data_IF_741672368424
#
_entry.id   IF_741672368424
#
_cell.length_a   1.000
_cell.length_b   1.000
_cell.length_c   1.000
_cell.angle_alpha   90.00
_cell.angle_beta   90.00
_cell.angle_gamma   90.00
#
_symmetry.space_group_name_H-M   'P 1'
#
loop_
_entity.id
_entity.type
_entity.pdbx_description
1 polymer ?
2 polymer ?
3 polymer ?
4 water ?
#
# COMPACT_ATOMS: atom_id res chain seq x y z
N UNK A 1 11.21 -15.36 8.76
CA UNK A 1 11.52 -14.26 7.81
C UNK A 1 11.61 -12.90 8.48
N UNK A 2 11.87 -11.93 7.64
CA UNK A 2 11.98 -10.53 8.03
C UNK A 2 10.67 -9.85 8.30
N UNK A 3 10.72 -8.75 9.01
CA UNK A 3 9.51 -8.06 9.46
C UNK A 3 9.76 -6.57 9.56
N UNK A 4 8.69 -5.78 9.64
CA UNK A 4 8.78 -4.35 9.67
C UNK A 4 7.56 -3.74 10.37
N UNK A 5 7.78 -2.56 10.95
CA UNK A 5 6.69 -1.72 11.46
C UNK A 5 6.85 -0.35 10.82
N UNK A 6 5.76 0.10 10.17
CA UNK A 6 5.79 1.37 9.42
C UNK A 6 4.57 2.19 9.70
N UNK A 7 4.76 3.50 9.82
CA UNK A 7 3.68 4.42 9.93
C UNK A 7 3.70 5.41 8.77
N UNK A 8 2.53 5.72 8.28
CA UNK A 8 2.28 6.59 7.14
C UNK A 8 1.36 7.69 7.52
N UNK A 9 1.74 8.91 7.16
CA UNK A 9 0.91 10.12 7.47
C UNK A 9 0.75 11.02 6.22
N UNK A 10 -0.47 11.48 5.97
CA UNK A 10 -0.83 12.34 4.89
C UNK A 10 -1.68 13.48 5.38
N UNK A 11 -1.23 14.71 5.13
CA UNK A 11 -2.00 15.91 5.44
C UNK A 11 -2.20 16.72 4.12
N UNK A 12 -3.41 17.17 3.91
CA UNK A 12 -3.84 17.88 2.71
C UNK A 12 -4.54 19.15 3.14
N UNK A 13 -3.96 20.28 2.79
CA UNK A 13 -4.55 21.56 3.20
C UNK A 13 -5.89 21.86 2.58
N UNK A 14 -6.70 22.60 3.33
CA UNK A 14 -8.04 23.03 2.93
C UNK A 14 -7.98 24.56 3.06
N UNK A 15 -7.49 25.20 2.02
CA UNK A 15 -7.20 26.63 2.19
C UNK A 15 -8.44 27.53 2.44
N UNK A 16 -9.63 27.19 1.96
CA UNK A 16 -10.79 28.03 2.22
C UNK A 16 -11.34 28.08 3.64
N UNK A 17 -11.04 27.06 4.42
CA UNK A 17 -11.62 26.97 5.75
C UNK A 17 -11.06 25.76 6.51
N UNK A 18 -10.58 26.00 7.72
CA UNK A 18 -10.31 24.92 8.68
C UNK A 18 -8.95 24.28 8.54
N UNK A 19 -8.77 23.21 9.30
CA UNK A 19 -7.50 22.49 9.36
C UNK A 19 -7.37 21.43 8.24
N UNK A 20 -6.17 20.91 8.01
CA UNK A 20 -5.96 19.92 6.99
C UNK A 20 -6.72 18.64 7.20
N UNK A 21 -7.06 17.93 6.11
CA UNK A 21 -7.41 16.50 6.24
C UNK A 21 -6.18 15.70 6.55
N UNK A 22 -6.21 14.91 7.63
CA UNK A 22 -5.09 14.16 8.13
C UNK A 22 -5.51 12.71 8.29
N UNK A 23 -4.73 11.83 7.69
CA UNK A 23 -4.92 10.38 7.73
C UNK A 23 -3.63 9.72 8.07
N UNK A 24 -3.66 8.93 9.17
CA UNK A 24 -2.50 8.19 9.62
C UNK A 24 -2.82 6.74 9.63
N UNK A 25 -1.84 5.93 9.23
CA UNK A 25 -2.07 4.45 9.29
C UNK A 25 -0.80 3.79 9.75
N UNK A 26 -0.92 2.74 10.57
CA UNK A 26 0.23 1.92 10.94
C UNK A 26 0.11 0.50 10.48
N UNK A 27 1.23 -0.06 10.03
CA UNK A 27 1.33 -1.44 9.59
C UNK A 27 2.38 -2.23 10.37
N UNK A 28 2.10 -3.52 10.60
CA UNK A 28 3.11 -4.51 10.86
C UNK A 28 3.17 -5.40 9.61
N UNK A 29 4.34 -5.48 8.97
CA UNK A 29 4.47 -6.23 7.72
C UNK A 29 3.38 -5.72 6.78
N UNK A 30 2.55 -6.58 6.24
CA UNK A 30 1.52 -6.14 5.31
C UNK A 30 0.16 -6.09 6.01
N UNK A 31 0.13 -5.94 7.33
CA UNK A 31 -1.17 -5.88 8.06
C UNK A 31 -1.39 -4.48 8.68
N UNK A 32 -2.42 -3.78 8.27
CA UNK A 32 -2.75 -2.50 8.88
C UNK A 32 -3.27 -2.79 10.26
N UNK A 33 -2.79 -2.04 11.28
CA UNK A 33 -3.23 -2.31 12.65
C UNK A 33 -3.86 -1.14 13.41
N UNK A 34 -3.55 0.08 13.01
CA UNK A 34 -4.18 1.26 13.60
C UNK A 34 -4.45 2.30 12.51
N UNK A 35 -5.39 3.21 12.81
CA UNK A 35 -5.67 4.32 11.93
C UNK A 35 -6.16 5.55 12.72
N UNK A 36 -5.96 6.72 12.14
CA UNK A 36 -6.56 7.95 12.57
C UNK A 36 -7.02 8.70 11.33
N UNK A 37 -8.23 9.22 11.35
CA UNK A 37 -8.73 10.03 10.25
C UNK A 37 -9.40 11.26 10.82
N UNK A 38 -8.84 12.43 10.55
CA UNK A 38 -9.36 13.68 11.10
C UNK A 38 -10.88 13.92 10.82
N UNK A 39 -11.41 13.32 9.73
CA UNK A 39 -12.82 13.51 9.36
C UNK A 39 -13.75 12.51 10.11
N UNK A 40 -13.20 11.54 10.82
CA UNK A 40 -13.98 10.56 11.55
C UNK A 40 -14.44 11.14 12.89
N UNK A 41 -15.51 10.58 13.45
CA UNK A 41 -16.18 11.14 14.63
C UNK A 41 -15.43 10.95 15.96
N UNK A 42 -14.68 9.87 16.08
CA UNK A 42 -14.06 9.50 17.38
C UNK A 42 -12.95 10.46 17.82
N UNK A 43 -12.17 10.96 16.85
CA UNK A 43 -10.97 11.70 17.10
C UNK A 43 -10.05 10.88 18.04
N UNK A 44 -10.02 9.57 17.84
CA UNK A 44 -9.08 8.67 18.53
C UNK A 44 -8.31 7.83 17.50
N UNK A 45 -7.09 7.47 17.87
CA UNK A 45 -6.41 6.37 17.18
C UNK A 45 -7.28 5.16 17.40
N UNK A 46 -7.56 4.43 16.32
CA UNK A 46 -8.51 3.31 16.34
C UNK A 46 -7.82 2.01 15.92
N UNK A 47 -8.24 0.91 16.52
CA UNK A 47 -7.66 -0.43 16.17
C UNK A 47 -8.21 -0.89 14.82
N UNK A 48 -7.38 -1.62 14.07
CA UNK A 48 -7.80 -2.22 12.80
C UNK A 48 -7.31 -3.67 12.68
N UNK A 49 -6.77 -4.23 13.76
CA UNK A 49 -6.53 -5.69 13.81
C UNK A 49 -6.88 -6.21 15.18
N UNK A 50 -7.35 -7.46 15.27
CA UNK A 50 -7.78 -7.93 16.59
C UNK A 50 -6.71 -7.95 17.63
N UNK A 51 -5.47 -8.23 17.25
CA UNK A 51 -4.44 -8.41 18.27
C UNK A 51 -3.97 -7.08 18.93
N UNK A 52 -4.31 -5.94 18.37
CA UNK A 52 -3.93 -4.67 19.01
C UNK A 52 -5.03 -4.26 20.03
N UNK A 53 -6.18 -4.90 19.93
CA UNK A 53 -7.26 -4.65 20.91
C UNK A 53 -6.91 -5.12 22.36
N UNK A 54 -5.86 -5.91 22.49
CA UNK A 54 -5.23 -6.30 23.79
C UNK A 54 -4.76 -5.08 24.57
N UNK A 55 -4.33 -4.03 23.87
CA UNK A 55 -3.69 -2.90 24.51
C UNK A 55 -4.71 -2.11 25.29
N UNK A 56 -4.30 -1.64 26.45
CA UNK A 56 -5.22 -0.95 27.36
C UNK A 56 -5.45 0.50 27.04
N UNK A 57 -6.33 1.15 27.83
CA UNK A 57 -6.58 2.56 27.68
C UNK A 57 -5.36 3.49 27.68
N UNK A 58 -4.32 3.19 28.45
CA UNK A 58 -3.07 3.97 28.44
C UNK A 58 -2.55 4.06 27.03
N UNK A 59 -2.50 2.92 26.36
CA UNK A 59 -1.96 2.84 24.98
C UNK A 59 -2.78 3.72 24.01
N UNK A 60 -4.10 3.58 24.06
CA UNK A 60 -4.95 4.34 23.18
C UNK A 60 -4.82 5.86 23.48
N UNK A 61 -4.69 6.19 24.77
CA UNK A 61 -4.54 7.60 25.14
C UNK A 61 -3.20 8.13 24.59
N UNK A 62 -2.12 7.34 24.77
CA UNK A 62 -0.79 7.83 24.27
C UNK A 62 -0.74 7.93 22.75
N UNK A 63 -1.29 6.93 22.10
CA UNK A 63 -1.29 6.95 20.60
C UNK A 63 -2.14 8.11 20.04
N UNK A 64 -3.30 8.36 20.65
CA UNK A 64 -4.09 9.53 20.28
C UNK A 64 -3.36 10.85 20.50
N UNK A 65 -2.72 11.02 21.66
CA UNK A 65 -1.95 12.24 21.96
C UNK A 65 -0.89 12.48 20.88
N UNK A 66 -0.12 11.44 20.59
CA UNK A 66 0.95 11.56 19.61
C UNK A 66 0.43 11.92 18.19
N UNK A 67 -0.61 11.25 17.78
CA UNK A 67 -1.12 11.44 16.42
C UNK A 67 -1.76 12.84 16.29
N UNK A 68 -2.46 13.29 17.30
CA UNK A 68 -3.02 14.64 17.29
C UNK A 68 -1.93 15.69 17.23
N UNK A 69 -0.89 15.53 18.08
CA UNK A 69 0.26 16.45 18.02
C UNK A 69 0.87 16.51 16.62
N UNK A 70 1.05 15.34 16.00
CA UNK A 70 1.60 15.19 14.67
C UNK A 70 0.74 15.96 13.64
N UNK A 71 -0.55 15.83 13.75
CA UNK A 71 -1.49 16.53 12.85
C UNK A 71 -1.30 18.05 12.94
N UNK A 72 -1.04 18.56 14.14
CA UNK A 72 -0.81 19.98 14.32
C UNK A 72 0.56 20.41 13.81
N UNK A 73 1.54 19.53 13.87
CA UNK A 73 2.86 19.81 13.29
C UNK A 73 2.68 19.97 11.78
N UNK A 74 1.89 19.13 11.17
CA UNK A 74 1.65 19.26 9.71
C UNK A 74 0.84 20.49 9.36
N UNK A 75 -0.10 20.88 10.21
CA UNK A 75 -0.84 22.15 10.03
C UNK A 75 0.17 23.28 9.90
N UNK A 76 1.09 23.36 10.86
CA UNK A 76 2.05 24.42 10.84
C UNK A 76 3.01 24.29 9.67
N UNK A 77 3.45 23.08 9.38
CA UNK A 77 4.32 22.84 8.27
C UNK A 77 3.73 23.29 6.91
N UNK A 78 2.47 23.04 6.71
CA UNK A 78 1.85 23.42 5.43
C UNK A 78 1.96 24.92 5.22
N UNK A 79 1.77 25.70 6.30
CA UNK A 79 2.05 27.17 6.29
C UNK A 79 3.48 27.51 5.98
N UNK A 80 4.39 26.90 6.72
CA UNK A 80 5.80 27.16 6.58
C UNK A 80 6.26 26.89 5.13
N UNK A 81 5.88 25.74 4.61
CA UNK A 81 6.32 25.34 3.27
C UNK A 81 5.70 26.19 2.15
N UNK A 82 4.43 26.56 2.33
CA UNK A 82 3.77 27.53 1.45
C UNK A 82 4.71 28.74 1.30
N UNK A 83 5.22 29.21 2.42
CA UNK A 83 6.06 30.40 2.45
C UNK A 83 7.42 30.16 1.84
N UNK A 84 8.04 29.03 2.16
CA UNK A 84 9.36 28.68 1.60
C UNK A 84 9.29 28.64 0.06
N UNK A 85 8.18 28.17 -0.46
CA UNK A 85 7.94 27.99 -1.88
C UNK A 85 7.19 29.18 -2.56
N UNK A 86 6.97 30.26 -1.81
CA UNK A 86 6.25 31.44 -2.33
C UNK A 86 4.97 31.10 -3.05
N UNK A 87 4.19 30.25 -2.44
CA UNK A 87 2.96 29.86 -2.99
C UNK A 87 1.81 30.66 -2.40
N UNK A 88 0.76 30.80 -3.20
CA UNK A 88 -0.42 31.55 -2.77
C UNK A 88 -1.28 30.73 -1.81
N UNK A 89 -2.24 31.43 -1.22
CA UNK A 89 -3.19 30.84 -0.29
C UNK A 89 -4.33 30.07 -0.95
N UNK A 90 -4.36 30.04 -2.27
CA UNK A 90 -5.48 29.48 -3.01
C UNK A 90 -5.50 27.97 -3.17
N UNK A 91 -4.34 27.34 -3.30
CA UNK A 91 -4.29 25.92 -3.67
C UNK A 91 -4.12 25.00 -2.49
N UNK A 92 -4.57 23.78 -2.69
CA UNK A 92 -4.32 22.73 -1.75
C UNK A 92 -2.94 22.12 -1.96
N UNK A 93 -2.28 21.79 -0.87
CA UNK A 93 -0.96 21.16 -0.84
C UNK A 93 -0.92 19.98 0.11
N UNK A 94 0.11 19.16 -0.07
CA UNK A 94 0.19 17.87 0.60
C UNK A 94 1.51 17.68 1.29
N UNK A 95 1.47 17.30 2.58
CA UNK A 95 2.64 16.81 3.27
C UNK A 95 2.49 15.32 3.51
N UNK A 96 3.52 14.53 3.19
CA UNK A 96 3.53 13.08 3.54
C UNK A 96 4.76 12.77 4.40
N UNK A 97 4.61 11.87 5.36
CA UNK A 97 5.73 11.37 6.19
C UNK A 97 5.58 9.85 6.30
N UNK A 98 6.66 9.12 6.19
CA UNK A 98 6.68 7.71 6.55
C UNK A 98 7.93 7.41 7.35
N UNK A 99 7.77 6.60 8.40
CA UNK A 99 8.91 6.15 9.16
C UNK A 99 8.68 4.72 9.64
N UNK A 100 9.78 4.10 10.02
CA UNK A 100 9.71 2.77 10.61
C UNK A 100 10.99 2.02 10.68
N UNK A 101 10.89 0.75 11.09
CA UNK A 101 12.03 -0.12 11.29
C UNK A 101 11.80 -1.47 10.63
N UNK A 102 12.86 -1.99 10.03
CA UNK A 102 12.98 -3.40 9.61
C UNK A 102 13.80 -4.20 10.56
N UNK A 103 13.41 -5.47 10.75
CA UNK A 103 14.19 -6.43 11.51
C UNK A 103 14.33 -7.69 10.64
N UNK A 104 15.38 -8.43 10.88
CA UNK A 104 15.63 -9.72 10.21
C UNK A 104 14.85 -10.87 10.80
N UNK A 105 15.16 -12.06 10.33
CA UNK A 105 14.56 -13.29 10.84
C UNK A 105 14.80 -13.49 12.36
N UNK A 106 15.90 -12.94 12.88
CA UNK A 106 16.19 -12.98 14.33
C UNK A 106 15.49 -11.89 15.11
N UNK A 107 14.69 -11.10 14.42
CA UNK A 107 13.97 -9.95 14.98
C UNK A 107 14.86 -8.82 15.56
N UNK A 108 16.14 -8.85 15.23
CA UNK A 108 17.02 -7.74 15.57
C UNK A 108 17.00 -6.65 14.51
N UNK A 109 17.22 -5.42 14.97
CA UNK A 109 17.27 -4.29 14.10
C UNK A 109 18.18 -4.50 12.89
N UNK A 110 17.64 -4.20 11.71
CA UNK A 110 18.33 -4.20 10.45
C UNK A 110 18.54 -2.81 9.87
N UNK A 111 17.45 -2.06 9.78
CA UNK A 111 17.54 -0.66 9.32
C UNK A 111 16.36 0.15 9.75
N UNK A 112 16.54 1.45 9.74
CA UNK A 112 15.42 2.37 10.02
C UNK A 112 15.33 3.48 8.97
N UNK A 113 14.21 4.13 8.90
CA UNK A 113 14.00 5.17 7.88
C UNK A 113 12.98 6.18 8.37
N UNK A 114 13.12 7.43 7.89
CA UNK A 114 12.18 8.49 8.16
C UNK A 114 12.26 9.43 6.94
N UNK A 115 11.21 9.45 6.13
CA UNK A 115 11.18 10.24 4.94
C UNK A 115 9.95 11.19 4.94
N UNK A 116 10.15 12.40 4.43
CA UNK A 116 9.15 13.46 4.34
C UNK A 116 9.11 14.08 2.90
N UNK A 117 7.90 14.33 2.43
CA UNK A 117 7.61 14.90 1.09
C UNK A 117 6.66 16.06 1.14
N UNK A 118 6.81 17.00 0.20
CA UNK A 118 5.88 18.08 -0.02
C UNK A 118 5.44 17.98 -1.50
N UNK A 119 4.11 18.00 -1.69
CA UNK A 119 3.48 17.87 -3.03
C UNK A 119 4.07 16.72 -3.86
N UNK A 120 4.31 15.63 -3.18
CA UNK A 120 4.69 14.35 -3.80
C UNK A 120 6.11 14.27 -4.25
N UNK A 121 6.89 15.29 -3.94
CA UNK A 121 8.32 15.30 -4.20
C UNK A 121 9.15 15.11 -2.92
N UNK A 122 10.27 14.40 -3.09
CA UNK A 122 11.25 14.33 -2.01
C UNK A 122 11.45 15.70 -1.39
N UNK A 123 11.59 15.74 -0.07
CA UNK A 123 11.88 17.01 0.65
C UNK A 123 13.10 16.76 1.60
N UNK A 124 12.90 15.93 2.61
CA UNK A 124 13.98 15.62 3.56
C UNK A 124 13.81 14.18 4.02
N UNK A 125 14.90 13.50 4.17
CA UNK A 125 14.91 12.08 4.60
C UNK A 125 16.16 11.84 5.48
N UNK A 126 16.01 10.98 6.46
CA UNK A 126 17.13 10.56 7.29
C UNK A 126 18.03 9.61 6.49
N UNK A 127 19.34 9.80 6.55
CA UNK A 127 20.25 8.88 5.84
C UNK A 127 20.29 7.52 6.54
N UNK A 128 20.87 6.51 5.88
CA UNK A 128 20.79 5.15 6.39
C UNK A 128 21.44 5.03 7.76
N UNK A 129 22.45 5.81 8.05
CA UNK A 129 23.06 5.66 9.39
C UNK A 129 22.34 6.38 10.55
N UNK A 130 21.21 7.02 10.20
CA UNK A 130 20.31 7.67 11.12
C UNK A 130 21.01 8.82 11.87
N UNK A 131 22.05 9.37 11.30
CA UNK A 131 22.76 10.44 11.98
C UNK A 131 22.80 11.75 11.21
N UNK A 132 22.34 11.81 9.97
CA UNK A 132 22.34 13.07 9.22
C UNK A 132 21.19 13.00 8.20
N UNK A 133 20.97 14.11 7.49
CA UNK A 133 19.77 14.28 6.64
C UNK A 133 20.14 14.50 5.16
N UNK A 134 19.28 14.03 4.28
CA UNK A 134 19.36 14.34 2.84
C UNK A 134 18.24 15.36 2.54
N UNK A 135 18.65 16.61 2.22
CA UNK A 135 17.71 17.66 1.88
C UNK A 135 17.75 17.91 0.35
N UNK A 136 16.61 17.83 -0.30
CA UNK A 136 16.64 17.83 -1.78
C UNK A 136 16.85 19.21 -2.41
N UNK A 137 16.40 20.28 -1.74
CA UNK A 137 16.48 21.61 -2.29
C UNK A 137 16.72 22.60 -1.16
N UNK A 138 16.71 23.88 -1.48
CA UNK A 138 17.13 24.89 -0.50
C UNK A 138 16.11 25.09 0.62
N UNK A 139 14.85 24.90 0.33
CA UNK A 139 13.83 24.93 1.38
C UNK A 139 14.06 23.84 2.40
N UNK A 140 14.26 22.63 1.88
CA UNK A 140 14.53 21.48 2.75
C UNK A 140 15.86 21.67 3.49
N UNK A 141 16.84 22.35 2.87
CA UNK A 141 18.09 22.64 3.64
C UNK A 141 17.85 23.56 4.86
N UNK A 142 16.95 24.52 4.71
CA UNK A 142 16.48 25.31 5.84
C UNK A 142 15.86 24.41 6.95
N UNK A 143 15.00 23.50 6.56
CA UNK A 143 14.47 22.49 7.52
C UNK A 143 15.62 21.67 8.14
N UNK A 144 16.58 21.19 7.33
CA UNK A 144 17.67 20.39 7.85
C UNK A 144 18.42 21.17 8.93
N UNK A 145 18.69 22.47 8.69
CA UNK A 145 19.44 23.21 9.70
C UNK A 145 18.63 23.29 11.01
N UNK A 146 17.32 23.51 10.91
CA UNK A 146 16.44 23.51 12.12
C UNK A 146 16.52 22.20 12.89
N UNK A 147 16.41 21.12 12.17
CA UNK A 147 16.39 19.76 12.78
C UNK A 147 17.77 19.39 13.35
N UNK A 148 18.85 19.87 12.74
CA UNK A 148 20.19 19.67 13.27
C UNK A 148 20.35 20.43 14.59
N UNK A 149 19.90 21.69 14.61
CA UNK A 149 20.03 22.49 15.84
C UNK A 149 19.21 21.95 17.00
N UNK A 150 18.06 21.43 16.72
CA UNK A 150 17.21 20.78 17.72
C UNK A 150 17.52 19.25 17.95
N UNK A 151 18.63 18.74 17.45
CA UNK A 151 18.99 17.31 17.63
C UNK A 151 17.88 16.28 17.35
N UNK A 152 17.13 16.48 16.26
CA UNK A 152 16.05 15.60 15.92
C UNK A 152 16.53 14.18 15.56
N UNK A 153 17.65 14.11 14.82
CA UNK A 153 18.13 12.77 14.35
C UNK A 153 18.44 11.87 15.56
N UNK A 154 19.02 12.43 16.61
CA UNK A 154 19.38 11.67 17.77
C UNK A 154 18.13 11.04 18.42
N UNK A 155 17.04 11.81 18.54
CA UNK A 155 15.76 11.28 19.07
C UNK A 155 15.17 10.16 18.21
N UNK A 156 15.22 10.40 16.90
CA UNK A 156 14.69 9.47 15.97
C UNK A 156 15.49 8.23 15.95
N UNK A 157 16.81 8.36 15.97
CA UNK A 157 17.62 7.17 15.93
C UNK A 157 17.34 6.30 17.16
N UNK A 158 17.15 6.91 18.31
CA UNK A 158 16.88 6.12 19.53
C UNK A 158 15.54 5.40 19.41
N UNK A 159 14.53 6.06 18.80
CA UNK A 159 13.23 5.41 18.53
C UNK A 159 13.37 4.24 17.52
N UNK A 160 14.03 4.51 16.40
CA UNK A 160 14.09 3.54 15.30
C UNK A 160 14.88 2.27 15.65
N UNK A 161 15.95 2.41 16.46
CA UNK A 161 16.83 1.30 16.80
C UNK A 161 16.35 0.61 18.04
N UNK A 162 15.61 1.31 18.87
CA UNK A 162 15.13 0.71 20.13
C UNK A 162 13.61 0.50 20.19
N UNK A 163 12.91 1.57 20.51
CA UNK A 163 11.50 1.56 20.75
C UNK A 163 10.70 0.88 19.63
N UNK A 164 11.02 1.26 18.42
CA UNK A 164 10.29 0.73 17.24
C UNK A 164 10.44 -0.81 17.23
N UNK A 165 11.68 -1.27 17.43
CA UNK A 165 11.96 -2.70 17.41
C UNK A 165 11.23 -3.43 18.56
N UNK A 166 11.28 -2.83 19.76
CA UNK A 166 10.67 -3.45 20.88
C UNK A 166 9.18 -3.62 20.71
N UNK A 167 8.50 -2.60 20.19
CA UNK A 167 7.07 -2.66 19.98
C UNK A 167 6.74 -3.63 18.83
N UNK A 168 7.59 -3.62 17.82
CA UNK A 168 7.40 -4.60 16.73
C UNK A 168 7.41 -6.03 17.29
N UNK A 169 8.40 -6.34 18.14
CA UNK A 169 8.49 -7.66 18.77
C UNK A 169 7.25 -7.98 19.60
N UNK A 170 6.72 -6.98 20.33
CA UNK A 170 5.53 -7.20 21.15
C UNK A 170 4.33 -7.56 20.29
N UNK A 171 4.17 -6.85 19.22
CA UNK A 171 3.09 -7.11 18.28
C UNK A 171 3.19 -8.46 17.62
N UNK A 172 4.38 -8.82 17.16
CA UNK A 172 4.55 -10.15 16.51
C UNK A 172 4.22 -11.26 17.46
N UNK A 173 4.61 -11.12 18.75
CA UNK A 173 4.17 -12.10 19.70
C UNK A 173 2.69 -12.15 19.98
N UNK A 174 2.14 -10.98 20.33
CA UNK A 174 0.77 -10.89 20.68
C UNK A 174 -0.12 -11.30 19.51
N UNK A 175 0.28 -10.99 18.29
CA UNK A 175 -0.52 -11.39 17.12
C UNK A 175 -0.01 -12.62 16.39
N UNK A 176 0.77 -13.43 17.06
CA UNK A 176 1.42 -14.57 16.43
C UNK A 176 0.55 -15.43 15.51
N UNK A 177 -0.70 -15.68 15.92
CA UNK A 177 -1.57 -16.61 15.24
C UNK A 177 -1.74 -16.25 13.74
N UNK A 178 -1.74 -14.95 13.46
CA UNK A 178 -1.72 -14.41 12.08
C UNK A 178 -0.40 -13.79 11.65
N UNK A 179 0.23 -12.97 12.51
CA UNK A 179 1.36 -12.23 12.07
C UNK A 179 2.55 -13.11 11.82
N UNK A 180 2.66 -14.25 12.52
CA UNK A 180 3.77 -15.19 12.29
C UNK A 180 3.36 -16.35 11.37
N UNK A 181 2.18 -16.32 10.82
CA UNK A 181 1.74 -17.36 9.90
C UNK A 181 2.03 -16.91 8.53
N UNK A 182 2.59 -17.79 7.70
CA UNK A 182 2.70 -17.52 6.26
C UNK A 182 1.63 -18.31 5.53
N UNK A 183 1.04 -17.70 4.52
CA UNK A 183 -0.05 -18.25 3.70
C UNK A 183 0.53 -18.39 2.30
N UNK A 184 0.84 -19.62 1.91
CA UNK A 184 1.48 -19.89 0.61
C UNK A 184 0.50 -19.56 -0.51
N UNK A 185 1.00 -19.05 -1.59
CA UNK A 185 0.10 -18.85 -2.75
C UNK A 185 -0.59 -20.11 -3.20
N UNK A 186 -1.86 -19.94 -3.54
CA UNK A 186 -2.67 -20.91 -4.21
C UNK A 186 -2.56 -20.64 -5.71
N UNK A 187 -1.95 -21.57 -6.41
CA UNK A 187 -1.62 -21.35 -7.82
C UNK A 187 -2.40 -22.20 -8.79
N UNK A 188 -2.60 -21.66 -10.00
CA UNK A 188 -3.12 -22.40 -11.12
C UNK A 188 -2.75 -21.71 -12.40
N UNK A 189 -3.03 -22.35 -13.54
CA UNK A 189 -2.76 -21.71 -14.84
C UNK A 189 -4.03 -21.75 -15.69
N UNK A 190 -4.28 -20.70 -16.45
CA UNK A 190 -5.33 -20.71 -17.42
C UNK A 190 -4.78 -20.43 -18.77
N UNK A 191 -5.61 -20.73 -19.76
CA UNK A 191 -5.17 -20.70 -21.16
C UNK A 191 -6.20 -19.93 -21.96
N UNK A 192 -5.75 -19.03 -22.86
CA UNK A 192 -6.64 -18.15 -23.58
C UNK A 192 -6.19 -18.00 -25.02
N UNK A 193 -6.99 -18.45 -25.94
CA UNK A 193 -6.62 -18.41 -27.35
C UNK A 193 -7.04 -17.09 -28.01
N UNK A 194 -6.09 -16.44 -28.68
CA UNK A 194 -6.26 -15.11 -29.34
C UNK A 194 -6.72 -15.31 -30.80
N UNK A 195 -6.08 -16.27 -31.40
CA UNK A 195 -6.24 -16.60 -32.80
C UNK A 195 -5.89 -18.08 -32.95
N UNK A 196 -5.82 -18.57 -34.18
CA UNK A 196 -5.42 -19.96 -34.38
C UNK A 196 -3.94 -20.19 -34.14
N UNK A 197 -3.10 -19.14 -34.11
CA UNK A 197 -1.65 -19.32 -34.00
C UNK A 197 -1.06 -18.78 -32.66
N UNK A 198 -1.84 -18.04 -31.87
CA UNK A 198 -1.30 -17.44 -30.63
C UNK A 198 -2.18 -17.77 -29.46
N UNK A 199 -1.58 -18.08 -28.28
CA UNK A 199 -2.36 -18.24 -27.06
C UNK A 199 -1.63 -17.54 -25.92
N UNK A 200 -2.39 -17.17 -24.89
CA UNK A 200 -1.85 -16.65 -23.66
C UNK A 200 -2.00 -17.69 -22.56
N UNK A 201 -0.91 -17.87 -21.81
CA UNK A 201 -0.94 -18.67 -20.64
C UNK A 201 -0.82 -17.70 -19.47
N UNK A 202 -1.74 -17.81 -18.52
CA UNK A 202 -1.69 -16.93 -17.33
C UNK A 202 -1.50 -17.76 -16.06
N UNK A 203 -0.48 -17.38 -15.30
CA UNK A 203 -0.11 -18.08 -14.07
C UNK A 203 -0.52 -17.23 -12.86
N UNK A 204 -1.38 -17.83 -12.02
CA UNK A 204 -2.16 -17.16 -10.96
C UNK A 204 -1.59 -17.53 -9.61
N UNK A 205 -1.51 -16.53 -8.74
CA UNK A 205 -1.15 -16.70 -7.31
C UNK A 205 -2.21 -15.96 -6.49
N UNK A 206 -2.93 -16.69 -5.66
CA UNK A 206 -4.02 -16.18 -4.87
C UNK A 206 -3.81 -16.47 -3.36
N UNK A 207 -4.43 -15.64 -2.51
CA UNK A 207 -4.58 -15.91 -1.10
C UNK A 207 -3.25 -16.04 -0.34
N UNK A 208 -2.23 -15.25 -0.71
CA UNK A 208 -0.94 -15.36 -0.07
C UNK A 208 -0.66 -14.17 0.87
N UNK A 209 0.20 -14.44 1.82
CA UNK A 209 0.64 -13.52 2.86
C UNK A 209 2.02 -14.00 3.32
N UNK A 210 3.05 -13.14 3.36
CA UNK A 210 3.01 -11.70 3.08
C UNK A 210 2.92 -11.40 1.60
N UNK A 211 2.95 -10.12 1.25
CA UNK A 211 2.65 -9.73 -0.16
C UNK A 211 3.88 -10.00 -1.09
N UNK A 212 5.09 -9.99 -0.54
CA UNK A 212 6.31 -10.27 -1.34
C UNK A 212 6.15 -11.63 -2.05
N UNK A 213 6.24 -11.62 -3.37
CA UNK A 213 6.20 -12.85 -4.19
C UNK A 213 7.03 -12.60 -5.47
N UNK A 214 7.54 -13.69 -6.08
CA UNK A 214 8.18 -13.66 -7.40
C UNK A 214 7.50 -14.70 -8.30
N UNK A 215 6.99 -14.25 -9.45
CA UNK A 215 6.52 -15.06 -10.53
C UNK A 215 7.37 -14.88 -11.76
N UNK A 216 7.85 -16.00 -12.31
CA UNK A 216 8.72 -15.98 -13.51
C UNK A 216 8.37 -17.06 -14.51
N UNK A 217 8.59 -16.77 -15.79
CA UNK A 217 8.38 -17.72 -16.86
C UNK A 217 9.70 -18.24 -17.39
N UNK A 218 9.77 -19.54 -17.69
CA UNK A 218 10.86 -20.07 -18.46
C UNK A 218 10.32 -20.74 -19.75
N UNK A 219 11.19 -20.83 -20.73
CA UNK A 219 10.92 -21.52 -22.01
C UNK A 219 12.03 -22.50 -22.24
N UNK A 220 11.66 -23.78 -22.30
CA UNK A 220 12.67 -24.85 -22.35
C UNK A 220 13.76 -24.67 -21.28
N UNK A 221 13.32 -24.29 -20.09
CA UNK A 221 14.24 -24.17 -18.97
C UNK A 221 15.08 -22.89 -18.93
N UNK A 222 14.84 -21.94 -19.82
CA UNK A 222 15.59 -20.66 -19.81
C UNK A 222 14.63 -19.52 -19.51
N UNK A 223 15.08 -18.55 -18.72
CA UNK A 223 14.26 -17.39 -18.37
C UNK A 223 13.66 -16.70 -19.61
N UNK A 224 12.39 -16.36 -19.49
CA UNK A 224 11.65 -15.75 -20.58
C UNK A 224 10.97 -14.50 -19.98
N UNK A 225 11.43 -13.34 -20.40
CA UNK A 225 10.81 -12.04 -20.05
C UNK A 225 10.16 -11.32 -21.23
N UNK A 226 10.71 -11.50 -22.39
CA UNK A 226 9.96 -11.18 -23.59
C UNK A 226 8.54 -11.75 -23.68
N UNK A 227 7.62 -10.96 -24.22
CA UNK A 227 6.20 -11.37 -24.39
C UNK A 227 5.51 -11.75 -23.08
N UNK A 228 6.00 -11.21 -21.97
CA UNK A 228 5.36 -11.40 -20.68
C UNK A 228 4.71 -10.15 -20.16
N UNK A 229 3.71 -10.36 -19.33
CA UNK A 229 2.99 -9.27 -18.61
C UNK A 229 2.86 -9.72 -17.17
N UNK A 230 3.12 -8.84 -16.25
CA UNK A 230 3.06 -9.14 -14.80
C UNK A 230 2.23 -8.02 -14.15
N UNK A 231 1.05 -8.28 -13.57
CA UNK A 231 0.28 -7.22 -12.92
C UNK A 231 0.89 -6.90 -11.53
N UNK A 232 0.65 -5.66 -11.08
CA UNK A 232 1.03 -5.25 -9.72
C UNK A 232 0.33 -6.18 -8.70
N UNK A 233 1.05 -6.60 -7.64
CA UNK A 233 0.43 -7.35 -6.56
C UNK A 233 -0.67 -6.48 -5.98
N UNK A 234 -1.78 -7.13 -5.71
CA UNK A 234 -2.97 -6.45 -5.31
C UNK A 234 -3.61 -7.07 -4.07
N UNK A 235 -4.31 -6.26 -3.25
CA UNK A 235 -4.92 -6.83 -2.07
C UNK A 235 -6.23 -7.53 -2.39
N UNK A 236 -6.42 -8.70 -1.83
CA UNK A 236 -7.75 -9.33 -1.95
C UNK A 236 -8.87 -8.66 -1.16
N UNK A 237 -8.57 -8.10 0.00
CA UNK A 237 -9.57 -7.45 0.82
C UNK A 237 -9.79 -8.24 2.10
N UNK A 238 -9.25 -9.48 2.21
CA UNK A 238 -9.38 -10.31 3.43
C UNK A 238 -8.04 -10.51 4.15
N UNK A 239 -7.10 -9.63 3.83
CA UNK A 239 -5.79 -9.63 4.40
C UNK A 239 -4.71 -10.30 3.54
N UNK A 240 -5.16 -11.03 2.49
CA UNK A 240 -4.20 -11.70 1.62
C UNK A 240 -4.03 -10.94 0.30
N UNK A 241 -3.05 -11.40 -0.48
CA UNK A 241 -2.67 -10.77 -1.75
C UNK A 241 -2.80 -11.71 -2.96
N UNK A 242 -2.83 -11.11 -4.15
CA UNK A 242 -3.02 -11.79 -5.45
C UNK A 242 -2.04 -11.20 -6.48
N UNK A 243 -1.64 -12.01 -7.43
CA UNK A 243 -0.81 -11.58 -8.54
C UNK A 243 -0.97 -12.58 -9.68
N UNK A 244 -0.84 -12.13 -10.93
CA UNK A 244 -0.63 -13.05 -12.04
C UNK A 244 0.48 -12.60 -12.96
N UNK A 245 1.05 -13.58 -13.68
CA UNK A 245 2.03 -13.36 -14.76
C UNK A 245 1.59 -14.12 -16.02
N UNK A 246 1.62 -13.46 -17.16
CA UNK A 246 1.20 -14.11 -18.39
C UNK A 246 2.32 -14.14 -19.42
N UNK A 247 2.24 -15.10 -20.35
CA UNK A 247 3.19 -15.17 -21.44
C UNK A 247 2.39 -15.50 -22.68
N UNK A 248 2.79 -14.90 -23.76
CA UNK A 248 2.16 -15.20 -25.08
C UNK A 248 3.03 -16.23 -25.79
N UNK A 249 2.37 -17.30 -26.31
CA UNK A 249 3.05 -18.43 -26.89
C UNK A 249 2.42 -18.85 -28.26
N UNK A 250 3.20 -19.51 -29.14
CA UNK A 250 2.64 -20.06 -30.33
C UNK A 250 1.72 -21.22 -29.95
N UNK A 251 0.52 -21.26 -30.51
CA UNK A 251 -0.42 -22.26 -30.02
C UNK A 251 0.14 -23.62 -30.43
N UNK A 252 0.01 -24.59 -29.53
CA UNK A 252 0.58 -25.90 -29.77
C UNK A 252 1.93 -26.08 -29.06
N UNK A 253 2.60 -24.99 -28.64
CA UNK A 253 3.89 -25.07 -27.97
C UNK A 253 3.83 -24.80 -26.46
N UNK A 254 2.63 -24.90 -25.88
CA UNK A 254 2.44 -24.57 -24.50
C UNK A 254 3.31 -25.36 -23.55
N UNK A 255 3.64 -26.60 -23.87
CA UNK A 255 4.38 -27.46 -22.97
C UNK A 255 5.81 -27.04 -22.71
N UNK A 256 6.35 -26.21 -23.57
CA UNK A 256 7.71 -25.64 -23.38
C UNK A 256 7.81 -24.69 -22.22
N UNK A 257 6.66 -24.17 -21.78
CA UNK A 257 6.62 -23.01 -20.91
C UNK A 257 6.30 -23.40 -19.46
N UNK A 258 7.09 -22.89 -18.54
CA UNK A 258 6.86 -23.17 -17.13
C UNK A 258 6.85 -21.89 -16.29
N UNK A 259 5.87 -21.85 -15.36
CA UNK A 259 5.75 -20.71 -14.41
C UNK A 259 6.39 -21.13 -13.09
N UNK A 260 7.20 -20.26 -12.53
CA UNK A 260 7.94 -20.53 -11.29
C UNK A 260 7.55 -19.53 -10.20
N UNK A 261 7.28 -20.03 -8.98
CA UNK A 261 6.68 -19.24 -7.95
C UNK A 261 7.58 -19.35 -6.71
N UNK A 262 8.02 -18.19 -6.22
CA UNK A 262 8.78 -18.12 -4.95
C UNK A 262 8.01 -17.29 -3.96
N UNK A 263 7.97 -17.78 -2.71
CA UNK A 263 7.24 -17.13 -1.66
C UNK A 263 7.70 -17.68 -0.34
N UNK A 264 7.69 -16.85 0.69
CA UNK A 264 8.16 -17.27 2.02
C UNK A 264 7.42 -18.51 2.60
N UNK A 265 6.19 -18.68 2.21
CA UNK A 265 5.33 -19.78 2.66
C UNK A 265 5.58 -21.07 1.90
N UNK A 266 6.47 -21.04 0.90
CA UNK A 266 6.82 -22.27 0.15
C UNK A 266 8.18 -22.79 0.54
N UNK A 267 8.24 -23.96 1.17
CA UNK A 267 9.61 -24.42 1.49
C UNK A 267 10.39 -24.88 0.28
N UNK A 268 9.69 -25.31 -0.76
CA UNK A 268 10.32 -25.92 -1.90
C UNK A 268 9.78 -25.29 -3.16
N UNK A 269 10.48 -25.55 -4.26
CA UNK A 269 10.20 -25.12 -5.61
C UNK A 269 8.74 -25.38 -5.96
N UNK A 270 8.10 -24.36 -6.51
CA UNK A 270 6.83 -24.52 -7.14
C UNK A 270 6.96 -24.19 -8.63
N UNK A 271 6.58 -25.16 -9.43
CA UNK A 271 6.57 -24.99 -10.86
C UNK A 271 5.20 -25.38 -11.39
N UNK A 272 4.71 -24.64 -12.37
CA UNK A 272 3.47 -24.93 -13.02
C UNK A 272 3.70 -25.05 -14.50
N UNK A 273 2.95 -25.95 -15.08
CA UNK A 273 2.98 -26.23 -16.55
C UNK A 273 1.58 -26.46 -17.13
N UNK A 274 1.37 -26.15 -18.40
CA UNK A 274 0.09 -26.39 -19.01
C UNK A 274 0.31 -27.75 -19.69
N UNK A 275 -0.08 -28.76 -18.95
CA UNK A 275 -0.34 -30.07 -19.49
C UNK A 275 -1.82 -30.19 -19.75
N UNK A 276 -2.69 -29.54 -18.92
CA UNK A 276 -4.13 -29.61 -19.23
C UNK A 276 -4.49 -29.47 -20.73
N UNK B 1 3.23 21.30 -9.02
CA UNK B 1 2.58 20.08 -8.50
C UNK B 1 2.88 18.93 -9.43
N UNK B 2 3.44 17.86 -8.87
CA UNK B 2 3.51 16.62 -9.62
C UNK B 2 2.10 16.02 -9.70
N UNK B 3 1.75 15.53 -10.88
CA UNK B 3 0.49 14.87 -11.11
C UNK B 3 0.81 13.48 -11.67
N UNK B 4 0.21 12.44 -11.08
CA UNK B 4 0.42 11.09 -11.54
C UNK B 4 -0.91 10.43 -11.64
N UNK B 5 -1.17 9.84 -12.81
CA UNK B 5 -2.46 9.24 -13.09
C UNK B 5 -2.65 7.85 -12.43
N UNK B 6 -3.84 7.54 -11.94
CA UNK B 6 -4.08 6.23 -11.30
C UNK B 6 -4.03 5.00 -12.24
N UNK B 7 -3.37 3.93 -11.80
CA UNK B 7 -3.47 2.61 -12.41
C UNK B 7 -4.72 2.00 -11.74
N UNK B 8 -5.42 1.15 -12.49
CA UNK B 8 -6.66 0.59 -12.01
C UNK B 8 -6.68 -0.94 -12.26
N UNK B 9 -7.02 -1.71 -11.24
CA UNK B 9 -7.36 -3.09 -11.47
C UNK B 9 -8.73 -3.37 -10.81
N UNK B 10 -9.55 -4.14 -11.53
CA UNK B 10 -10.89 -4.55 -11.11
C UNK B 10 -10.95 -6.09 -11.09
N UNK B 11 -11.39 -6.64 -9.97
CA UNK B 11 -11.27 -8.08 -9.73
C UNK B 11 -12.07 -8.53 -8.50
N UNK B 12 -12.28 -9.85 -8.36
CA UNK B 12 -13.04 -10.34 -7.19
C UNK B 12 -12.06 -10.77 -6.06
N UNK B 13 -12.52 -10.70 -4.85
CA UNK B 13 -11.73 -11.09 -3.67
C UNK B 13 -11.45 -12.61 -3.72
N UNK B 14 -12.49 -13.39 -4.01
CA UNK B 14 -12.45 -14.84 -4.14
C UNK B 14 -12.71 -15.28 -5.61
N UNK B 15 -12.35 -16.51 -6.00
CA UNK B 15 -12.73 -16.97 -7.37
C UNK B 15 -14.17 -16.75 -7.64
N UNK B 16 -14.43 -16.28 -8.85
CA UNK B 16 -15.72 -15.85 -9.28
C UNK B 16 -16.53 -17.01 -9.70
N UNK B 17 -17.69 -17.21 -9.13
CA UNK B 17 -18.55 -18.34 -9.51
C UNK B 17 -19.94 -17.81 -9.58
N UNK B 18 -20.56 -17.95 -10.74
CA UNK B 18 -21.88 -17.37 -10.89
C UNK B 18 -22.82 -17.95 -9.83
N UNK B 19 -23.59 -17.07 -9.19
CA UNK B 19 -24.64 -17.47 -8.27
C UNK B 19 -24.12 -17.46 -6.85
N UNK B 20 -22.84 -17.22 -6.67
CA UNK B 20 -22.27 -17.39 -5.33
C UNK B 20 -21.69 -16.09 -4.83
N UNK B 21 -21.97 -15.74 -3.56
CA UNK B 21 -21.58 -14.39 -3.09
C UNK B 21 -20.09 -14.18 -3.04
N UNK B 22 -19.70 -12.93 -3.14
CA UNK B 22 -18.27 -12.59 -3.31
C UNK B 22 -18.11 -11.10 -2.99
N UNK B 23 -16.95 -10.51 -3.31
CA UNK B 23 -16.65 -9.11 -3.15
C UNK B 23 -15.91 -8.63 -4.40
N UNK B 24 -16.37 -7.48 -4.92
CA UNK B 24 -15.83 -6.82 -6.10
C UNK B 24 -14.92 -5.70 -5.63
N UNK B 25 -13.71 -5.71 -6.11
CA UNK B 25 -12.70 -4.75 -5.76
C UNK B 25 -12.28 -3.84 -6.93
N UNK B 26 -12.00 -2.57 -6.65
CA UNK B 26 -11.32 -1.68 -7.54
C UNK B 26 -10.10 -1.11 -6.78
N UNK B 27 -8.93 -1.52 -7.23
CA UNK B 27 -7.68 -1.10 -6.62
C UNK B 27 -7.10 0.00 -7.48
N UNK B 28 -7.01 1.20 -6.93
CA UNK B 28 -6.34 2.33 -7.62
C UNK B 28 -5.01 2.67 -6.95
N UNK B 29 -3.96 2.84 -7.76
CA UNK B 29 -2.63 3.08 -7.20
C UNK B 29 -1.84 3.98 -8.11
N UNK B 30 -0.66 4.40 -7.63
CA UNK B 30 0.28 5.15 -8.42
C UNK B 30 -0.10 6.61 -8.67
N UNK B 31 -1.07 7.13 -7.94
CA UNK B 31 -1.58 8.48 -8.22
C UNK B 31 -1.23 9.57 -7.25
N UNK B 32 -1.28 10.79 -7.74
CA UNK B 32 -1.00 12.00 -6.98
C UNK B 32 -1.63 13.19 -7.70
N UNK B 33 -2.31 14.10 -7.02
CA UNK B 33 -2.55 14.12 -5.58
C UNK B 33 -3.63 13.10 -5.13
N UNK B 34 -4.01 13.17 -3.85
CA UNK B 34 -4.85 12.12 -3.25
C UNK B 34 -6.34 12.20 -3.55
N UNK B 35 -6.86 13.38 -3.88
CA UNK B 35 -8.28 13.56 -4.33
C UNK B 35 -8.60 12.61 -5.48
N UNK B 36 -9.62 11.76 -5.33
CA UNK B 36 -9.99 10.81 -6.41
C UNK B 36 -11.44 10.41 -6.22
N UNK B 37 -12.14 10.13 -7.33
CA UNK B 37 -13.52 9.68 -7.24
C UNK B 37 -13.57 8.33 -7.89
N UNK B 38 -13.99 7.32 -7.12
CA UNK B 38 -14.00 5.93 -7.59
C UNK B 38 -15.39 5.37 -7.37
N UNK B 39 -16.01 4.82 -8.43
CA UNK B 39 -17.31 4.19 -8.29
C UNK B 39 -17.26 2.77 -8.87
N UNK B 40 -17.98 1.86 -8.23
CA UNK B 40 -18.25 0.51 -8.77
C UNK B 40 -19.58 0.57 -9.44
N UNK B 41 -19.64 0.01 -10.66
CA UNK B 41 -20.83 0.02 -11.43
C UNK B 41 -21.42 -1.38 -11.65
N UNK B 42 -22.75 -1.50 -11.56
CA UNK B 42 -23.46 -2.68 -11.99
C UNK B 42 -24.37 -2.34 -13.19
N UNK B 43 -24.11 -2.99 -14.30
CA UNK B 43 -24.82 -2.73 -15.56
C UNK B 43 -24.90 -1.23 -15.82
N UNK B 44 -23.78 -0.56 -15.58
CA UNK B 44 -23.69 0.86 -15.82
C UNK B 44 -24.19 1.82 -14.73
N UNK B 45 -24.75 1.31 -13.63
CA UNK B 45 -25.30 2.17 -12.59
C UNK B 45 -24.42 2.09 -11.38
N UNK B 46 -24.26 3.22 -10.72
CA UNK B 46 -23.40 3.31 -9.54
C UNK B 46 -23.99 2.43 -8.44
N UNK B 47 -23.13 1.66 -7.79
CA UNK B 47 -23.48 0.86 -6.63
C UNK B 47 -23.34 1.79 -5.41
N UNK B 48 -24.36 1.79 -4.56
CA UNK B 48 -24.38 2.70 -3.41
C UNK B 48 -23.53 2.28 -2.23
N UNK B 49 -23.49 1.00 -1.93
CA UNK B 49 -22.75 0.61 -0.73
C UNK B 49 -21.32 0.25 -1.00
N UNK B 50 -20.44 1.26 -1.18
CA UNK B 50 -19.04 0.96 -1.49
C UNK B 50 -18.16 1.54 -0.40
N UNK B 51 -17.27 0.73 0.13
CA UNK B 51 -16.40 1.15 1.20
C UNK B 51 -15.01 1.28 0.63
N UNK B 52 -14.08 1.89 1.34
CA UNK B 52 -12.71 1.94 0.86
C UNK B 52 -11.72 1.94 2.02
N UNK B 53 -10.47 1.56 1.71
CA UNK B 53 -9.38 1.50 2.67
C UNK B 53 -8.91 2.88 3.04
N UNK B 54 -8.16 2.95 4.12
CA UNK B 54 -7.56 4.15 4.50
C UNK B 54 -6.37 4.51 3.64
N UNK B 55 -6.34 5.77 3.23
CA UNK B 55 -5.28 6.25 2.36
C UNK B 55 -3.88 5.94 2.85
N UNK B 56 -3.08 5.36 1.97
CA UNK B 56 -1.66 5.10 2.23
C UNK B 56 -0.91 5.35 0.93
N UNK B 57 0.38 5.16 0.92
CA UNK B 57 1.23 5.49 -0.24
C UNK B 57 2.49 4.64 -0.26
N UNK B 58 3.03 4.50 -1.45
CA UNK B 58 4.31 3.81 -1.75
C UNK B 58 5.51 4.66 -1.45
N UNK B 59 6.68 4.04 -1.49
CA UNK B 59 7.92 4.71 -1.18
C UNK B 59 8.17 5.84 -2.19
N UNK B 60 7.58 5.75 -3.37
CA UNK B 60 7.69 6.87 -4.31
C UNK B 60 6.66 8.02 -4.12
N UNK B 61 5.96 7.97 -2.98
CA UNK B 61 4.95 8.90 -2.58
C UNK B 61 3.56 8.76 -3.23
N UNK B 62 3.42 7.91 -4.23
CA UNK B 62 2.14 7.80 -4.86
C UNK B 62 1.14 7.02 -3.98
N UNK B 63 -0.12 7.45 -4.03
CA UNK B 63 -1.16 6.91 -3.18
C UNK B 63 -1.79 5.63 -3.71
N UNK B 64 -2.40 4.88 -2.79
CA UNK B 64 -3.20 3.72 -3.21
C UNK B 64 -4.41 3.54 -2.29
N UNK B 65 -5.49 3.13 -2.90
CA UNK B 65 -6.74 2.77 -2.19
C UNK B 65 -7.39 1.54 -2.80
N UNK B 66 -8.10 0.80 -1.94
CA UNK B 66 -8.97 -0.28 -2.32
C UNK B 66 -10.40 0.07 -2.06
N UNK B 67 -11.20 0.06 -3.14
CA UNK B 67 -12.67 0.24 -3.04
C UNK B 67 -13.31 -1.11 -3.21
N UNK B 68 -14.35 -1.39 -2.45
CA UNK B 68 -14.91 -2.76 -2.47
C UNK B 68 -16.35 -2.82 -2.08
N UNK B 69 -17.11 -3.79 -2.59
CA UNK B 69 -18.48 -3.99 -2.15
C UNK B 69 -18.83 -5.46 -2.32
N UNK B 70 -19.85 -5.92 -1.61
CA UNK B 70 -20.32 -7.27 -1.81
C UNK B 70 -20.88 -7.37 -3.21
N UNK B 71 -20.86 -8.57 -3.75
CA UNK B 71 -21.57 -8.85 -5.05
C UNK B 71 -21.72 -10.34 -5.31
N UNK B 72 -22.69 -10.65 -6.18
CA UNK B 72 -22.94 -12.03 -6.53
C UNK B 72 -22.94 -12.08 -8.00
N UNK B 73 -21.84 -12.53 -8.60
CA UNK B 73 -21.78 -12.48 -10.03
C UNK B 73 -22.77 -13.41 -10.73
N UNK B 74 -23.16 -13.05 -11.95
CA UNK B 74 -24.01 -13.86 -12.81
C UNK B 74 -23.53 -13.84 -14.26
N UNK B 75 -24.02 -14.75 -15.07
CA UNK B 75 -23.72 -14.74 -16.48
C UNK B 75 -23.89 -13.37 -17.10
N UNK B 76 -25.06 -12.80 -16.86
CA UNK B 76 -25.49 -11.67 -17.66
C UNK B 76 -25.22 -10.29 -17.03
N UNK B 77 -24.94 -10.21 -15.72
CA UNK B 77 -24.64 -8.88 -15.15
C UNK B 77 -23.21 -8.49 -15.46
N UNK B 78 -23.02 -7.21 -15.76
CA UNK B 78 -21.72 -6.63 -16.06
C UNK B 78 -21.32 -5.72 -14.91
N UNK B 79 -20.07 -5.79 -14.54
CA UNK B 79 -19.49 -4.93 -13.52
C UNK B 79 -18.28 -4.15 -14.06
N UNK B 80 -18.04 -2.98 -13.45
CA UNK B 80 -16.96 -2.06 -13.86
C UNK B 80 -16.56 -1.12 -12.72
N UNK B 81 -15.37 -0.51 -12.85
CA UNK B 81 -14.88 0.52 -11.95
C UNK B 81 -14.76 1.81 -12.80
N UNK B 82 -15.32 2.91 -12.32
CA UNK B 82 -15.18 4.24 -12.94
C UNK B 82 -14.35 5.20 -12.07
N UNK B 83 -13.29 5.78 -12.61
CA UNK B 83 -12.38 6.61 -11.86
C UNK B 83 -12.28 7.96 -12.51
N UNK B 84 -12.35 9.00 -11.67
CA UNK B 84 -11.94 10.30 -12.09
C UNK B 84 -10.92 10.90 -11.16
N UNK B 85 -10.08 11.76 -11.73
CA UNK B 85 -8.92 12.29 -11.08
C UNK B 85 -8.53 13.51 -11.88
N UNK B 86 -7.81 14.43 -11.25
CA UNK B 86 -7.39 15.66 -11.94
C UNK B 86 -6.53 15.39 -13.17
N UNK B 87 -5.83 14.27 -13.21
CA UNK B 87 -5.04 13.95 -14.40
C UNK B 87 -5.90 13.40 -15.58
N UNK B 88 -7.16 13.03 -15.35
CA UNK B 88 -7.93 12.39 -16.40
C UNK B 88 -8.87 13.42 -17.02
N UNK B 89 -8.89 13.47 -18.36
CA UNK B 89 -9.72 14.41 -19.10
C UNK B 89 -11.17 14.01 -18.90
N UNK B 90 -11.46 12.72 -18.99
CA UNK B 90 -12.82 12.20 -18.75
C UNK B 90 -12.66 11.01 -17.86
N UNK B 91 -13.75 10.58 -17.23
CA UNK B 91 -13.63 9.43 -16.39
C UNK B 91 -13.13 8.19 -17.14
N UNK B 92 -12.36 7.36 -16.46
CA UNK B 92 -11.88 6.12 -17.00
C UNK B 92 -12.72 4.96 -16.46
N UNK B 93 -13.22 4.09 -17.34
CA UNK B 93 -13.98 2.92 -16.94
C UNK B 93 -13.16 1.70 -17.31
N UNK B 94 -12.98 0.82 -16.33
CA UNK B 94 -12.37 -0.50 -16.56
C UNK B 94 -13.42 -1.57 -16.23
N UNK B 95 -13.81 -2.34 -17.24
CA UNK B 95 -14.73 -3.49 -17.05
C UNK B 95 -14.14 -4.62 -16.25
N UNK B 96 -14.98 -5.25 -15.43
CA UNK B 96 -14.54 -6.42 -14.72
C UNK B 96 -14.57 -7.59 -15.71
N UNK B 97 -13.41 -8.24 -15.86
CA UNK B 97 -13.22 -9.43 -16.66
C UNK B 97 -12.74 -10.54 -15.71
N UNK B 98 -13.49 -11.64 -15.59
CA UNK B 98 -13.10 -12.64 -14.59
C UNK B 98 -11.76 -13.37 -14.89
N UNK B 99 -11.24 -13.25 -16.10
CA UNK B 99 -9.89 -13.77 -16.45
C UNK B 99 -8.69 -12.85 -16.14
N UNK B 100 -8.92 -11.72 -15.48
CA UNK B 100 -7.88 -10.72 -15.22
C UNK B 100 -7.75 -10.30 -13.73
N UNK C 1 3.97 1.18 18.20
CA UNK C 1 3.65 2.51 18.76
C UNK C 1 4.39 3.53 18.02
N UNK C 2 3.83 4.75 17.96
CA UNK C 2 4.42 5.87 17.23
C UNK C 2 5.58 6.48 17.88
N UNK C 3 6.42 7.09 17.05
CA UNK C 3 7.46 8.01 17.54
C UNK C 3 6.80 9.21 18.23
N UNK C 4 7.21 9.48 19.46
CA UNK C 4 6.72 10.68 20.12
C UNK C 4 7.82 11.47 20.79
N UNK C 5 7.48 12.58 21.46
CA UNK C 5 6.10 13.03 21.67
C UNK C 5 5.42 13.72 20.45
N UNK C 6 6.22 14.34 19.59
CA UNK C 6 5.69 15.16 18.48
C UNK C 6 6.83 15.49 17.53
N UNK C 7 6.68 15.19 16.26
CA UNK C 7 7.77 15.55 15.36
C UNK C 7 8.08 17.02 15.35
N UNK C 8 9.36 17.36 15.19
CA UNK C 8 9.75 18.73 15.07
C UNK C 8 9.15 19.35 13.79
N UNK C 9 8.75 20.61 13.93
CA UNK C 9 8.26 21.39 12.81
C UNK C 9 9.33 21.62 11.77
N UNK C 10 8.88 21.58 10.52
CA UNK C 10 9.75 21.86 9.35
C UNK C 10 10.16 23.35 9.25
#
# INVERSE_FOLDING_TARGET
GSHSMRYFFTSVSRPGRGEPRFIAVGYVDDTQFVRFDSDAASQRMEPRAPWIEQEGPEYWDGETRKVKAHSQTHRVDLGTLRGYYNQSEAGSHTVQRMYGCDVGSDWRFLRGYHQYAYDGKDYIALKEDLRSWTAADMAAQTTKHKWEAAHVAEQLRAYLEGTCVEWLRRYLENGKETLQRTDAPKTHMTHHAVSDHEATLRCWALSFYPAEITLTWQRDGEDQTQDTELVETRPAGDGTFQKWAAVVVPSGQEQRYTCHVQHEGLPKPLTLRWEP
MIQRTPKIQVYSRHPAENGKSNFLNCYVSGFHPSDIEVDLLKNGERIEKVEHSDLSFSKDWSFYLLYYTEFTPTEKDEYACRVNHVTLSQPKIVKWDRDM
AQWGPDPAAA
#
